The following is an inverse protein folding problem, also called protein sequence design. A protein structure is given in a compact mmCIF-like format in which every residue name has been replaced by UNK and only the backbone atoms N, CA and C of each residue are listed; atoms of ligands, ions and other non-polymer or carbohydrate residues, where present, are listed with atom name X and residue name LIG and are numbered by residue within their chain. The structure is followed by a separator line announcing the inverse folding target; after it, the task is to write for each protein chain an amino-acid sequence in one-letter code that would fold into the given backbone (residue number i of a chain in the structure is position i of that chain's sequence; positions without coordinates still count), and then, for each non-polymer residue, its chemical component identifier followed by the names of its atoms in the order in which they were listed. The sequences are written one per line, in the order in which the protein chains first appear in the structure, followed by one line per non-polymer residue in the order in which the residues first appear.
data_IF_980127994117
#
_entry.id   IF_980127994117
#
_cell.length_a   1.000
_cell.length_b   1.000
_cell.length_c   1.000
_cell.angle_alpha   90.00
_cell.angle_beta   90.00
_cell.angle_gamma   90.00
#
_symmetry.space_group_name_H-M   'P 1'
#
loop_
_entity.id
_entity.type
_entity.pdbx_description
1 polymer ?
#
# COMPACT_ATOMS: atom_id res chain seq x y z
N UNK A 1 23.31 -9.26 3.21
CA UNK A 1 21.98 -9.66 3.21
C UNK A 1 20.85 -8.94 4.41
N UNK A 2 19.49 -8.54 4.13
CA UNK A 2 19.17 -7.70 5.17
C UNK A 2 18.19 -8.76 6.31
N UNK A 3 18.64 -8.30 7.61
CA UNK A 3 18.11 -8.73 8.79
C UNK A 3 16.34 -8.58 8.49
N UNK A 4 16.75 -7.34 8.43
CA UNK A 4 15.22 -6.60 8.83
C UNK A 4 14.13 -6.53 8.05
N UNK A 5 12.94 -6.76 7.39
CA UNK A 5 12.11 -6.05 6.78
C UNK A 5 10.70 -6.03 6.92
N UNK A 6 10.34 -4.65 6.38
CA UNK A 6 8.98 -4.70 6.26
C UNK A 6 8.08 -5.16 5.06
N UNK A 7 6.33 -5.44 5.58
CA UNK A 7 5.49 -6.21 4.95
C UNK A 7 4.94 -5.14 4.49
N UNK A 8 4.48 -4.57 3.48
CA UNK A 8 3.54 -3.49 2.46
C UNK A 8 2.33 -4.64 2.06
N UNK A 9 1.24 -4.43 2.77
CA UNK A 9 0.39 -5.52 2.90
C UNK A 9 -1.12 -4.71 3.53
N UNK A 10 -2.17 -4.72 2.76
CA UNK A 10 -3.31 -4.17 3.32
C UNK A 10 -4.40 -5.02 3.22
N UNK A 11 -4.56 -6.08 2.24
CA UNK A 11 -6.49 -6.91 1.73
C UNK A 11 -5.76 -8.16 1.42
N UNK A 12 -6.92 -9.12 1.21
CA UNK A 12 -6.74 -10.19 1.23
C UNK A 12 -7.06 -11.25 2.78
N UNK A 13 -8.05 -10.83 3.37
CA UNK A 13 -8.06 -11.25 4.71
C UNK A 13 -7.68 -11.07 5.69
N UNK A 14 -8.18 -11.88 6.60
CA UNK A 14 -7.36 -11.59 8.44
C UNK A 14 -5.99 -12.51 8.33
N UNK A 15 -5.16 -12.08 8.98
CA UNK A 15 -3.54 -12.31 9.39
C UNK A 15 -3.09 -13.62 9.22
N UNK A 16 -3.96 -14.95 9.43
CA UNK A 16 -4.22 -16.10 9.22
C UNK A 16 -4.54 -16.46 8.23
N UNK A 17 -5.53 -15.97 7.20
CA UNK A 17 -6.02 -16.27 6.28
C UNK A 17 -5.19 -15.95 5.04
N UNK A 18 -4.54 -14.47 5.39
CA UNK A 18 -3.76 -13.87 3.95
C UNK A 18 -3.24 -14.74 3.34
N UNK A 19 -2.88 -15.42 2.06
CA UNK A 19 -2.04 -15.60 1.02
C UNK A 19 -0.54 -14.25 0.46
N UNK A 20 -0.85 -13.20 0.51
CA UNK A 20 -0.21 -12.31 0.53
C UNK A 20 0.65 -12.24 1.64
N UNK A 21 0.30 -12.57 3.36
CA UNK A 21 1.58 -12.17 4.45
C UNK A 21 1.60 -13.81 4.17
N UNK A 22 1.11 -15.17 4.03
CA UNK A 22 1.89 -16.35 4.14
C UNK A 22 2.65 -16.44 3.26
N UNK A 23 2.69 -15.80 1.55
CA UNK A 23 4.06 -15.86 0.58
C UNK A 23 5.11 -14.78 1.24
N UNK A 24 4.59 -13.87 2.14
CA UNK A 24 5.72 -12.63 2.48
C UNK A 24 6.80 -13.55 3.64
N UNK A 25 5.75 -14.56 4.39
CA UNK A 25 6.76 -15.25 5.64
C UNK A 25 7.56 -16.12 4.81
N UNK A 26 7.24 -16.58 3.92
CA UNK A 26 7.57 -17.77 2.81
C UNK A 26 8.85 -17.02 2.43
N UNK A 27 9.35 -16.24 1.72
CA UNK A 27 10.47 -15.47 1.13
C UNK A 27 11.39 -14.92 2.16
N UNK A 28 10.55 -14.50 3.06
CA UNK A 28 11.44 -13.75 4.26
C UNK A 28 12.46 -15.01 5.42
N UNK A 29 11.72 -15.93 5.15
CA UNK A 29 12.29 -17.50 6.03
C UNK A 29 13.51 -17.97 4.51
N UNK A 30 13.04 -17.46 3.04
CA UNK A 30 14.17 -17.98 2.41
C UNK A 30 15.25 -17.29 1.97
N UNK A 31 14.66 -15.83 2.56
CA UNK A 31 16.00 -15.09 1.98
C UNK A 31 16.55 -14.68 3.70
N UNK A 32 16.57 -15.85 4.45
CA UNK A 32 17.31 -15.61 6.29
C UNK A 32 16.75 -14.07 6.97
N UNK A 33 15.59 -13.18 6.38
CA UNK A 33 15.44 -12.53 7.50
C UNK A 33 14.67 -12.70 9.00
N UNK A 34 15.51 -12.20 9.65
CA UNK A 34 15.20 -12.67 10.90
C UNK A 34 13.75 -11.81 11.70
N UNK A 35 13.72 -10.47 11.24
CA UNK A 35 12.36 -9.85 11.69
C UNK A 35 11.52 -9.18 10.45
N UNK A 36 10.08 -9.47 10.59
CA UNK A 36 9.81 -9.03 9.13
C UNK A 36 8.77 -8.11 10.25
N UNK A 37 8.35 -6.98 10.06
CA UNK A 37 7.38 -5.85 10.55
C UNK A 37 6.35 -5.73 9.52
N UNK A 38 5.04 -6.52 9.92
CA UNK A 38 3.83 -5.97 9.72
C UNK A 38 2.81 -5.20 9.97
N UNK A 39 2.31 -3.98 9.49
CA UNK A 39 2.01 -2.77 10.16
C UNK A 39 0.55 -2.71 10.81
N UNK A 40 -0.30 -3.86 10.12
CA UNK A 40 -1.49 -3.90 10.85
C UNK A 40 -1.32 -4.60 12.37
N UNK A 41 0.05 -5.34 12.92
CA UNK A 41 0.16 -5.75 13.96
C UNK A 41 0.89 -4.80 14.57
N UNK A 42 1.96 -4.43 14.29
CA UNK A 42 2.77 -3.38 15.05
C UNK A 42 2.70 -2.09 15.38
N UNK A 43 1.17 -1.62 14.77
CA UNK A 43 0.76 -0.32 15.84
C UNK A 43 -0.21 -0.92 16.16
N UNK A 44 -0.61 -0.12 17.41
CA UNK A 44 -1.50 -0.41 17.73
C UNK A 44 -2.74 0.56 17.45
N UNK A 45 -3.96 -0.22 16.93
CA UNK A 45 -5.09 0.25 16.51
C UNK A 45 -6.23 0.88 17.24
N UNK A 46 -5.99 0.39 19.01
CA UNK A 46 -6.66 1.04 19.61
C UNK A 46 -6.57 2.96 19.89
N UNK A 47 -5.23 3.15 19.42
CA UNK A 47 -4.94 5.04 19.38
C UNK A 47 -6.29 5.43 18.53
N UNK A 48 -6.66 6.94 19.48
CA UNK A 48 -7.34 8.06 18.56
C UNK A 48 -6.92 8.38 17.16
N UNK A 49 -7.71 9.34 16.11
CA UNK A 49 -7.84 9.48 15.08
C UNK A 49 -6.11 10.15 15.05
N UNK A 50 -5.53 11.22 15.66
CA UNK A 50 -4.30 11.83 15.90
C UNK A 50 -3.15 11.22 15.99
N UNK A 51 -3.46 10.79 17.27
CA UNK A 51 -2.30 9.55 18.02
C UNK A 51 -2.15 8.18 17.14
N UNK A 52 -2.74 7.38 16.66
CA UNK A 52 -2.72 6.80 15.40
C UNK A 52 -1.95 7.01 14.51
N UNK A 53 -2.31 8.57 13.66
CA UNK A 53 -1.63 8.87 12.56
C UNK A 53 -0.30 8.87 13.14
N UNK A 54 0.00 9.67 13.93
CA UNK A 54 1.49 9.89 14.30
C UNK A 54 2.21 8.38 14.34
N UNK A 55 1.59 7.52 14.97
CA UNK A 55 1.93 6.06 15.06
C UNK A 55 2.55 5.61 14.00
N UNK A 56 1.19 5.69 12.63
CA UNK A 56 1.51 5.01 11.31
C UNK A 56 2.12 5.99 10.91
N UNK A 57 2.70 7.74 10.76
CA UNK A 57 3.49 8.01 10.21
C UNK A 57 5.25 7.71 10.49
N UNK A 58 4.91 7.21 11.85
CA UNK A 58 6.44 7.09 12.62
C UNK A 58 6.66 5.39 11.93
N UNK A 59 5.84 4.34 12.18
CA UNK A 59 5.93 2.93 11.30
C UNK A 59 6.36 3.56 9.89
N UNK A 60 5.68 4.11 9.64
CA UNK A 60 5.75 4.10 7.93
C UNK A 60 7.15 4.87 7.57
N UNK A 61 7.93 5.30 8.11
CA UNK A 61 9.48 5.55 8.24
C UNK A 61 10.05 4.18 8.19
N UNK A 62 9.54 3.48 8.43
CA UNK A 62 10.51 2.28 7.95
C UNK A 62 10.64 1.64 6.24
N UNK A 63 9.57 1.90 5.75
CA UNK A 63 9.43 1.81 4.34
C UNK A 63 10.30 2.88 3.28
N UNK A 64 10.94 3.74 4.39
CA UNK A 64 12.51 4.38 3.84
C UNK A 64 13.73 3.92 4.52
N UNK A 65 13.80 2.64 5.19
CA UNK A 65 14.76 2.91 5.70
C UNK A 65 15.50 0.96 5.44
N UNK A 66 14.28 0.52 5.48
CA UNK A 66 14.98 -0.88 5.47
C UNK A 66 14.15 -1.69 4.28
N UNK A 67 14.63 -3.18 3.99
CA UNK A 67 14.13 -3.93 2.63
C UNK A 67 12.18 -3.59 2.92
N UNK A 68 11.72 -3.58 1.88
CA UNK A 68 10.23 -3.69 1.94
C UNK A 68 10.17 -4.68 1.30
N UNK A 69 8.95 -5.71 1.63
CA UNK A 69 8.20 -6.96 0.87
C UNK A 69 7.56 -6.23 0.21
N UNK A 70 6.78 -5.87 -0.99
CA UNK A 70 5.52 -5.60 -1.25
C UNK A 70 4.75 -6.82 -1.53
N UNK A 71 3.41 -7.25 -1.18
CA UNK A 71 2.48 -7.99 -1.46
C UNK A 71 0.81 -7.50 -1.74
N UNK A 72 0.69 -7.02 -2.74
CA UNK A 72 -0.49 -6.59 -3.16
C UNK A 72 -1.53 -7.30 -4.10
N UNK A 73 -1.06 -8.69 -4.27
CA UNK A 73 -1.95 -9.64 -5.39
C UNK A 73 -3.37 -9.71 -4.50
N UNK A 74 -4.49 -9.23 -5.48
CA UNK A 74 -5.40 -9.89 -4.69
C UNK A 74 -6.54 -10.53 -5.96
N UNK A 75 -7.01 -11.93 -5.37
CA UNK A 75 -7.83 -12.58 -6.03
C UNK A 75 -9.14 -11.81 -6.72
N UNK A 76 -9.86 -11.70 -7.94
CA UNK A 76 -10.73 -11.24 -8.42
C UNK A 76 -10.98 -9.70 -8.57
N UNK A 77 -9.53 -8.61 -8.35
CA UNK A 77 -9.43 -7.80 -8.78
C UNK A 77 -8.55 -7.12 -9.22
N UNK A 78 -8.56 -6.06 -10.12
CA UNK A 78 -7.55 -5.58 -11.01
C UNK A 78 -6.44 -4.83 -10.30
N UNK A 79 -5.12 -5.34 -10.80
CA UNK A 79 -3.95 -5.15 -10.39
C UNK A 79 -3.46 -3.08 -10.07
N UNK A 80 -4.24 -2.57 -10.84
CA UNK A 80 -4.27 -1.54 -11.34
C UNK A 80 -5.39 -0.89 -10.08
N UNK A 81 -6.55 -1.47 -10.19
CA UNK A 81 -7.29 -0.29 -8.58
C UNK A 81 -7.04 -0.92 -7.69
N UNK A 82 -6.15 -1.77 -7.24
CA UNK A 82 -5.11 -2.16 -6.16
C UNK A 82 -4.35 -1.07 -5.69
N UNK A 83 -2.98 -0.75 -6.54
CA UNK A 83 -2.09 -0.19 -6.07
C UNK A 83 -1.97 1.50 -6.30
N UNK A 84 -3.50 1.71 -6.73
CA UNK A 84 -4.05 3.44 -6.75
C UNK A 84 -4.81 3.54 -5.69
N UNK A 85 -5.49 2.40 -4.98
CA UNK A 85 -6.10 2.60 -3.48
C UNK A 85 -5.49 3.85 -2.59
N UNK A 86 -6.08 5.11 -1.88
CA UNK A 86 -5.01 5.92 -1.48
C UNK A 86 -3.93 5.31 -0.22
N UNK A 87 -4.18 4.52 0.79
CA UNK A 87 -3.39 4.56 1.59
C UNK A 87 -2.17 3.29 0.77
N UNK A 88 -2.31 2.29 -0.28
CA UNK A 88 -1.43 1.67 -0.93
C UNK A 88 -0.69 2.94 -1.89
N UNK A 89 -1.22 3.73 -2.65
CA UNK A 89 -0.59 4.58 -3.18
C UNK A 89 0.34 5.40 -2.56
N UNK A 90 -0.21 5.91 -1.34
CA UNK A 90 0.94 6.53 -0.10
C UNK A 90 1.90 5.82 0.45
N UNK A 91 2.17 4.48 0.77
CA UNK A 91 3.39 3.59 0.82
C UNK A 91 4.38 3.57 -0.21
N UNK A 92 3.39 3.37 -1.52
CA UNK A 92 4.26 3.53 -2.83
C UNK A 92 5.14 4.56 -2.94
N UNK A 93 4.86 5.84 -2.57
CA UNK A 93 5.19 7.12 -2.65
C UNK A 93 6.97 6.94 -1.27
N UNK A 94 6.51 6.28 -0.52
CA UNK A 94 7.81 6.19 0.56
C UNK A 94 8.86 5.61 0.02
N UNK A 95 8.21 4.60 -0.82
CA UNK A 95 9.40 3.68 -1.35
C UNK A 95 10.67 4.25 -2.50
N UNK A 96 10.39 5.30 -3.14
CA UNK A 96 11.24 6.11 -3.55
C UNK A 96 12.78 6.53 -3.18
N UNK A 97 12.30 6.98 -1.71
CA UNK A 97 13.70 7.32 -0.58
C UNK A 97 14.06 5.74 -0.03
N UNK A 98 13.44 4.59 -0.31
CA UNK A 98 13.84 3.78 0.72
C UNK A 98 15.38 3.17 -0.12
N UNK A 99 16.39 3.57 0.93
CA UNK A 99 17.90 2.82 -0.12
C UNK A 99 18.19 1.05 -0.02
N UNK A 100 17.23 0.49 0.63
CA UNK A 100 17.37 -0.77 0.97
C UNK A 100 16.47 -1.40 -0.57
N UNK A 101 16.19 -2.68 -0.66
CA UNK A 101 15.66 -3.59 -1.76
C UNK A 101 13.98 -3.16 -1.11
N UNK A 102 13.80 -2.97 -2.96
CA UNK A 102 12.03 -3.05 -2.59
C UNK A 102 12.10 -4.48 -3.59
N UNK A 103 10.93 -5.42 -2.90
CA UNK A 103 10.88 -6.54 -3.22
C UNK A 103 9.64 -7.08 -3.40
N UNK A 104 8.67 -7.67 -4.50
CA UNK A 104 7.17 -7.76 -4.97
C UNK A 104 7.29 -9.59 -4.57
N UNK A 105 6.25 -9.38 -3.46
CA UNK A 105 5.74 -10.79 -3.06
C UNK A 105 4.46 -11.51 -4.01
N UNK A 106 4.69 -12.49 -4.61
CA UNK A 106 3.58 -12.73 -5.27
C UNK A 106 3.11 -14.03 -4.76
N UNK A 107 1.53 -14.06 -5.14
CA UNK A 107 0.97 -15.43 -4.83
C UNK A 107 -0.17 -15.60 -5.94
N UNK A 108 -0.77 -14.18 -6.64
CA UNK A 108 -1.70 -14.36 -8.41
C UNK A 108 -0.82 -14.31 -9.42
N UNK A 109 0.50 -13.47 -9.26
CA UNK A 109 1.45 -13.07 -10.08
C UNK A 109 1.09 -11.92 -10.93
N UNK A 110 0.18 -11.25 -10.32
CA UNK A 110 -0.61 -9.74 -11.08
C UNK A 110 0.52 -8.85 -10.88
N UNK A 111 1.34 -8.72 -9.82
CA UNK A 111 2.59 -7.21 -9.55
C UNK A 111 3.97 -7.55 -10.74
N UNK A 112 3.63 -9.43 -10.93
CA UNK A 112 5.03 -9.98 -11.41
C UNK A 112 4.67 -9.86 -12.82
N UNK A 113 3.77 -9.83 -13.50
CA UNK A 113 3.68 -9.97 -14.99
C UNK A 113 4.67 -8.99 -15.94
N UNK A 114 5.02 -9.31 -16.64
CA UNK A 114 6.30 -9.09 -17.40
C UNK A 114 5.40 -7.43 -18.46
N UNK A 115 5.92 -6.44 -17.85
CA UNK A 115 5.13 -5.13 -18.71
C UNK A 115 6.30 -4.72 -20.02
N UNK A 116 5.93 -5.23 -21.10
CA UNK A 116 6.28 -4.63 -22.38
C UNK A 116 6.07 -3.57 -23.11
N UNK A 117 5.24 -2.65 -22.47
CA UNK A 117 4.83 -1.18 -22.80
C UNK A 117 5.71 -0.04 -21.53
N UNK A 118 6.97 -0.14 -22.29
CA UNK A 118 8.18 0.52 -21.61
C UNK A 118 8.21 2.07 -21.92
N UNK A 119 8.00 2.91 -20.82
CA UNK A 119 8.18 4.33 -20.16
C UNK A 119 9.53 4.36 -20.87
N UNK A 120 9.80 5.61 -21.71
CA UNK A 120 11.54 5.75 -22.18
C UNK A 120 12.38 5.78 -20.46
N UNK A 121 11.87 6.66 -19.09
CA UNK A 121 12.30 6.98 -17.91
C UNK A 121 12.70 6.29 -16.86
N UNK A 122 13.70 5.46 -16.93
CA UNK A 122 13.65 4.35 -15.92
C UNK A 122 14.07 4.95 -14.67
N UNK A 123 13.54 5.10 -13.30
CA UNK A 123 14.06 5.94 -12.04
C UNK A 123 15.63 4.36 -12.00
N UNK A 124 16.61 4.89 -11.74
CA UNK A 124 17.48 3.81 -11.82
C UNK A 124 17.62 3.01 -10.39
N UNK A 125 16.79 3.24 -9.09
CA UNK A 125 16.24 2.77 -8.03
C UNK A 125 15.28 1.28 -8.22
N UNK A 126 14.86 1.52 -9.58
CA UNK A 126 13.62 0.04 -9.73
C UNK A 126 14.23 -0.69 -10.27
N UNK A 127 15.67 -0.76 -11.08
CA UNK A 127 15.85 -1.43 -11.79
C UNK A 127 15.58 -2.79 -12.56
N UNK A 128 15.75 -4.16 -12.33
CA UNK A 128 14.76 -5.46 -12.71
C UNK A 128 13.34 -5.28 -12.42
N UNK A 129 13.00 -4.55 -11.06
CA UNK A 129 11.96 -4.39 -10.95
C UNK A 129 10.99 -3.57 -11.84
N UNK A 130 11.38 -2.55 -12.70
CA UNK A 130 10.56 -1.58 -13.75
C UNK A 130 10.24 -2.63 -14.99
N UNK A 131 11.31 -3.79 -15.25
CA UNK A 131 10.19 -5.19 -16.48
C UNK A 131 8.58 -5.40 -15.79
N UNK A 132 8.30 -5.54 -14.50
CA UNK A 132 7.03 -5.71 -14.13
C UNK A 132 5.92 -4.72 -13.50
N UNK A 133 4.49 -5.45 -13.70
CA UNK A 133 3.68 -4.53 -13.49
C UNK A 133 3.88 -3.58 -12.06
N UNK A 134 4.43 -3.70 -11.00
CA UNK A 134 4.64 -3.44 -10.00
C UNK A 134 5.70 -2.08 -10.17
N UNK A 135 7.02 -2.22 -10.97
CA UNK A 135 7.73 -1.73 -11.38
C UNK A 135 7.24 -0.31 -12.03
N UNK A 136 6.10 -0.53 -13.39
CA UNK A 136 5.62 0.52 -14.04
C UNK A 136 4.70 1.10 -13.26
N UNK A 137 3.71 0.51 -11.66
CA UNK A 137 2.82 1.45 -11.07
C UNK A 137 3.72 2.03 -9.86
N UNK A 138 4.82 1.65 -9.61
CA UNK A 138 5.82 2.21 -8.83
C UNK A 138 6.34 3.91 -10.00
N UNK A 139 6.93 3.41 -10.84
CA UNK A 139 7.39 4.87 -11.78
C UNK A 139 6.10 5.99 -11.73
N UNK A 140 4.72 5.69 -12.19
CA UNK A 140 4.01 6.09 -12.19
C UNK A 140 3.23 6.99 -11.22
N UNK A 141 3.06 6.17 -9.99
CA UNK A 141 3.32 6.57 -8.35
C UNK A 141 3.86 8.06 -8.44
N UNK A 142 5.16 7.72 -8.84
CA UNK A 142 6.51 8.50 -8.33
C UNK A 142 6.67 9.87 -8.51
N UNK A 143 5.64 9.96 -10.51
CA UNK A 143 5.71 10.40 -11.61
C UNK A 143 4.27 11.58 -11.46
N UNK A 144 3.77 10.88 -11.06
CA UNK A 144 1.97 11.33 -10.84
C UNK A 144 1.69 12.08 -9.42
N UNK A 145 0.87 12.90 -9.35
CA UNK A 145 0.09 13.96 -8.26
C UNK A 145 -1.03 12.86 -7.55
N UNK A 146 -1.40 13.23 -6.52
CA UNK A 146 -2.51 12.45 -5.80
C UNK A 146 -4.01 12.79 -6.79
N UNK A 147 -3.88 13.73 -7.57
CA UNK A 147 -5.31 13.57 -7.86
C UNK A 147 -5.49 12.94 -9.14
N UNK A 148 -4.81 12.00 -9.22
CA UNK A 148 -5.02 10.40 -10.16
C UNK A 148 -5.89 9.52 -9.30
N UNK A 149 -5.36 9.36 -7.95
CA UNK A 149 -5.90 8.61 -6.89
C UNK A 149 -7.58 8.99 -6.76
N UNK A 150 -7.43 10.50 -6.27
CA UNK A 150 -8.45 11.25 -6.03
C UNK A 150 -9.59 11.20 -6.79
N UNK A 151 -9.54 11.69 -8.36
CA UNK A 151 -10.37 10.96 -9.25
C UNK A 151 -11.00 9.76 -9.30
N UNK A 152 -10.19 8.67 -9.42
CA UNK A 152 -10.36 7.57 -9.38
C UNK A 152 -11.25 6.96 -8.52
N UNK A 153 -11.46 7.72 -7.40
CA UNK A 153 -11.91 7.37 -5.97
C UNK A 153 -13.17 7.85 -6.39
N UNK A 154 -13.26 9.50 -6.62
CA UNK A 154 -14.56 9.67 -7.19
C UNK A 154 -15.31 9.73 -8.26
N UNK A 155 -14.70 8.83 -9.17
CA UNK A 155 -15.04 8.48 -10.38
C UNK A 155 -16.20 6.77 -9.98
N UNK A 156 -15.53 6.25 -8.85
CA UNK A 156 -15.97 4.84 -8.38
C UNK A 156 -14.92 3.84 -9.19
N UNK A 157 -14.23 4.54 -9.88
CA UNK A 157 -12.91 3.18 -10.99
C UNK A 157 -12.41 2.71 -9.63
N UNK A 158 -11.85 2.65 -8.39
CA UNK A 158 -11.51 2.28 -7.23
C UNK A 158 -12.21 2.12 -6.24
N UNK A 159 -12.04 0.95 -5.46
CA UNK A 159 -13.35 1.05 -4.26
C UNK A 159 -12.07 1.78 -2.91
N UNK A 160 -12.93 2.37 -2.09
CA UNK A 160 -12.33 3.00 -0.90
C UNK A 160 -13.33 2.65 0.53
N UNK A 161 -12.62 1.70 1.10
CA UNK A 161 -12.86 1.25 2.29
C UNK A 161 -13.39 2.33 3.53
N UNK A 162 -12.74 3.58 3.25
CA UNK A 162 -13.27 4.71 4.02
C UNK A 162 -12.88 6.09 3.63
N UNK A 163 -13.94 6.96 3.51
CA UNK A 163 -13.64 8.38 2.98
C UNK A 163 -12.31 9.36 4.36
N UNK A 164 -11.91 8.64 5.71
CA UNK A 164 -10.71 8.53 5.90
C UNK A 164 -9.83 8.26 5.22
N UNK A 165 -9.47 7.42 4.34
CA UNK A 165 -8.32 7.03 3.64
C UNK A 165 -7.63 8.00 2.91
N UNK A 166 -8.56 9.16 2.75
CA UNK A 166 -7.82 10.47 2.09
C UNK A 166 -6.74 11.19 3.26
N UNK A 167 -6.99 10.77 4.41
CA UNK A 167 -6.08 11.21 5.52
C UNK A 167 -4.62 10.71 5.07
N UNK A 168 -4.24 9.91 4.35
CA UNK A 168 -2.96 9.14 3.82
C UNK A 168 -2.43 10.11 2.84
N UNK A 169 -3.23 10.57 2.21
CA UNK A 169 -2.69 11.21 0.71
C UNK A 169 -3.07 12.73 0.91
N UNK A 170 -3.66 13.44 1.72
CA UNK A 170 -4.09 14.43 2.09
C UNK A 170 -3.76 14.82 3.53
N UNK A 171 -2.27 14.63 4.38
CA UNK A 171 -2.52 14.97 5.56
C UNK A 171 -3.26 16.27 6.48
N UNK A 172 -2.36 17.18 5.69
CA UNK A 172 -3.14 18.35 6.09
C UNK A 172 -5.22 18.80 6.65
N UNK A 173 -5.60 17.45 5.54
CA UNK A 173 -7.14 17.80 5.59
C UNK A 173 -7.49 16.38 6.35
N UNK A 174 -6.92 15.41 6.91
CA UNK A 174 -7.34 14.55 7.55
C UNK A 174 -8.50 14.67 9.12
N UNK A 175 -8.47 15.93 9.66
CA UNK A 175 -9.30 15.96 10.35
C UNK A 175 -10.43 16.38 9.85
N UNK A 176 -10.60 17.31 8.84
CA UNK A 176 -11.17 17.78 8.36
C UNK A 176 -12.53 16.57 7.46
N UNK A 177 -11.72 15.77 7.04
CA UNK A 177 -12.91 14.57 6.17
C UNK A 177 -12.71 13.41 7.74
N UNK A 178 -11.89 13.34 8.78
CA UNK A 178 -12.74 12.58 9.67
C UNK A 178 -13.71 12.75 10.29
N UNK A 179 -13.62 14.37 10.41
CA UNK A 179 -14.76 15.07 11.06
C UNK A 179 -16.11 14.55 10.11
N UNK A 180 -15.97 14.91 8.74
CA UNK A 180 -16.76 15.11 7.80
C UNK A 180 -17.45 13.61 7.86
N UNK A 181 -16.70 12.05 7.81
CA UNK A 181 -16.99 10.66 8.19
C UNK A 181 -18.09 10.33 8.92
N UNK A 182 -17.46 11.38 10.29
CA UNK A 182 -18.83 11.39 11.41
C UNK A 182 -20.15 11.77 11.24
N UNK A 183 -19.81 13.22 10.55
CA UNK A 183 -21.27 13.81 10.69
C UNK A 183 -21.73 13.57 9.09
N UNK A 184 -21.37 13.26 7.96
CA UNK A 184 -22.13 12.46 6.88
C UNK A 184 -23.61 11.45 7.17
N UNK A 185 -24.41 11.44 6.13
CA UNK A 185 -25.38 10.92 6.70
C UNK A 185 -24.77 9.24 6.12
N UNK A 186 -25.65 8.06 6.38
CA UNK A 186 -25.60 6.61 5.88
C UNK A 186 -25.43 6.42 4.47
N UNK A 187 -25.96 7.18 3.89
CA UNK A 187 -25.99 7.49 2.32
C UNK A 187 -24.74 8.28 1.65
N UNK A 188 -24.56 9.10 2.44
CA UNK A 188 -23.06 9.72 1.91
C UNK A 188 -21.87 9.05 2.22
N UNK A 189 -21.55 8.79 3.29
CA UNK A 189 -20.38 7.26 3.35
C UNK A 189 -20.19 6.35 2.14
N UNK A 190 -19.24 6.41 1.84
CA UNK A 190 -18.76 4.96 1.09
C UNK A 190 -18.98 3.84 2.24
N UNK A 191 -19.65 2.95 1.55
CA UNK A 191 -20.97 1.84 2.44
C UNK A 191 -19.28 0.98 2.63
N UNK A 192 -19.48 0.54 4.24
CA UNK A 192 -18.23 -0.41 4.61
C UNK A 192 -18.54 -1.57 3.65
N UNK A 193 -17.65 -2.36 2.73
CA UNK A 193 -17.79 -3.82 2.50
C UNK A 193 -17.47 -4.41 3.35
N UNK A 194 -18.35 -4.43 4.48
CA UNK A 194 -18.76 -5.59 6.01
C UNK A 194 -19.40 -4.79 6.76
N UNK A 195 -20.36 -4.91 6.18
CA UNK A 195 -21.75 -5.37 7.14
C UNK A 195 -22.42 -6.84 5.92
N UNK A 196 -22.52 -7.67 6.61
CA UNK A 196 -23.44 -8.97 6.20
C UNK A 196 -25.06 -8.49 6.25
#
# INVERSE_FOLDING_TARGET
MAQMAILSWRWDGDLHSSRNIASAVHLAKAMSIKYLFVDQISVDQTLNGDALIERVSAFSTMYKTITVLVAYDKADEDFEKTVYRPWIFSEMRLYRYNPGQIIYVRHSNQGSKRNYDIFTVIPPILGDLWSYDLGKHLGLNWAATILETITRVLCEDIEMTSICDFMFIMPPYARVLSTAYETMSRNDRCPPLWEP
#
